data_IF_756473248791
#
_entry.id   IF_756473248791
#
_cell.length_a   1.000
_cell.length_b   1.000
_cell.length_c   1.000
_cell.angle_alpha   90.00
_cell.angle_beta   90.00
_cell.angle_gamma   90.00
#
_symmetry.space_group_name_H-M   'P 1'
#
loop_
_entity.id
_entity.type
_entity.pdbx_description
1 polymer ?
#
# COMPACT_ATOMS: atom_id res chain seq x y z
N UNK A 1 -13.02 3.37 3.23
CA UNK A 1 -13.74 2.79 1.56
C UNK A 1 -13.15 1.61 1.69
N UNK A 2 -14.15 0.62 1.45
CA UNK A 2 -13.79 -1.03 0.91
C UNK A 2 -13.68 -1.28 0.19
N UNK A 3 -12.41 -2.68 -0.41
CA UNK A 3 -12.38 -3.07 -1.71
C UNK A 3 -12.51 -4.36 -1.33
N UNK A 4 -13.24 -5.01 -1.66
CA UNK A 4 -13.74 -6.54 -1.83
C UNK A 4 -12.52 -7.45 -2.43
N UNK A 5 -12.16 -8.24 -2.59
CA UNK A 5 -11.24 -8.85 -3.10
C UNK A 5 -11.47 -9.15 -4.60
N UNK A 6 -10.67 -8.85 -5.82
CA UNK A 6 -10.87 -9.37 -7.39
C UNK A 6 -11.42 -7.93 -7.39
N UNK A 7 -11.84 -6.30 -6.60
CA UNK A 7 -12.14 -5.48 -7.33
C UNK A 7 -11.10 -4.38 -7.68
N UNK A 8 -10.80 -4.07 -8.82
CA UNK A 8 -10.09 -2.75 -9.41
C UNK A 8 -10.47 -1.57 -8.35
N UNK A 9 -9.46 -0.74 -8.13
CA UNK A 9 -9.65 -0.14 -7.47
C UNK A 9 -8.38 0.96 -7.59
N UNK A 10 -8.31 2.18 -7.48
CA UNK A 10 -7.14 3.14 -7.14
C UNK A 10 -7.84 4.27 -6.34
N UNK A 11 -6.86 4.85 -6.16
CA UNK A 11 -7.01 5.97 -5.00
C UNK A 11 -6.01 7.56 -5.78
N UNK A 12 -6.95 8.48 -5.92
CA UNK A 12 -5.71 9.79 -6.64
C UNK A 12 -6.53 10.75 -5.75
N UNK A 13 -5.64 11.60 -5.45
CA UNK A 13 -5.37 13.18 -4.38
C UNK A 13 -5.68 14.24 -5.36
N UNK A 14 -6.71 14.75 -4.88
CA UNK A 14 -7.75 15.60 -5.72
C UNK A 14 -7.16 17.19 -5.51
N UNK A 15 -6.51 17.24 -4.21
CA UNK A 15 -5.87 18.42 -3.86
C UNK A 15 -5.04 18.92 -4.50
N UNK A 16 -4.56 20.04 -4.64
CA UNK A 16 -3.53 20.71 -5.36
C UNK A 16 -2.28 20.70 -4.56
N UNK A 17 -2.66 21.47 -3.48
CA UNK A 17 -1.24 21.85 -2.42
C UNK A 17 -1.41 20.63 -0.71
N UNK A 18 -2.19 20.19 -0.46
CA UNK A 18 -2.61 19.27 0.43
C UNK A 18 -2.02 17.64 0.64
N UNK A 19 -1.32 17.38 1.24
CA UNK A 19 -1.49 15.91 1.32
C UNK A 19 -2.05 15.24 1.42
N UNK A 20 -2.99 14.29 1.14
CA UNK A 20 -3.49 12.67 1.42
C UNK A 20 -2.83 11.66 2.56
N UNK A 21 -3.46 12.13 3.32
CA UNK A 21 -2.80 10.92 4.79
C UNK A 21 -4.11 9.79 5.02
N UNK A 22 -3.48 8.83 4.51
CA UNK A 22 -4.34 7.66 4.60
C UNK A 22 -3.43 6.29 5.47
N UNK A 23 -4.22 5.08 5.71
CA UNK A 23 -3.88 4.08 6.21
C UNK A 23 -4.35 3.28 5.40
N UNK A 24 -3.83 1.92 4.97
CA UNK A 24 -4.57 1.17 4.48
C UNK A 24 -4.52 -0.40 5.46
N UNK A 25 -5.24 -1.45 5.22
CA UNK A 25 -5.41 -2.67 6.27
C UNK A 25 -5.79 -3.46 5.33
N UNK A 26 -4.73 -4.66 5.16
CA UNK A 26 -4.98 -5.13 4.06
C UNK A 26 -5.07 -6.81 5.08
N UNK A 27 -6.04 -7.93 4.18
CA UNK A 27 -6.07 -9.33 4.63
C UNK A 27 -6.12 -10.21 3.85
N UNK A 28 -5.51 -10.88 3.50
CA UNK A 28 -4.14 -11.12 4.11
C UNK A 28 -3.18 -10.08 4.09
N UNK A 29 -1.77 -10.26 4.82
CA UNK A 29 -0.71 -9.02 4.45
C UNK A 29 -0.40 -8.92 2.71
N UNK A 30 -0.24 -8.04 2.14
CA UNK A 30 0.27 -7.69 1.40
C UNK A 30 2.00 -7.70 1.13
N UNK A 31 2.34 -6.73 1.96
CA UNK A 31 3.93 -6.47 1.91
C UNK A 31 4.67 -6.72 3.24
N UNK A 32 6.01 -7.19 3.50
CA UNK A 32 6.79 -7.93 4.28
C UNK A 32 6.90 -6.94 5.33
N UNK A 33 6.75 -6.88 6.78
CA UNK A 33 6.97 -6.17 7.77
C UNK A 33 8.15 -5.48 7.78
N UNK A 34 7.96 -4.30 8.16
CA UNK A 34 9.18 -3.38 8.02
C UNK A 34 9.51 -2.40 6.96
N UNK A 35 8.50 -2.58 6.02
CA UNK A 35 8.78 -2.05 4.63
C UNK A 35 8.51 -0.21 4.83
N UNK A 36 9.14 0.25 4.47
CA UNK A 36 8.93 2.20 4.57
C UNK A 36 9.37 2.60 2.95
N UNK A 37 8.59 3.12 2.38
CA UNK A 37 8.50 3.85 0.99
C UNK A 37 7.99 5.03 0.68
N UNK A 38 9.55 6.00 0.96
CA UNK A 38 8.82 7.45 0.87
C UNK A 38 7.98 8.36 -0.16
N UNK A 39 8.14 7.52 -1.59
CA UNK A 39 8.06 7.73 -2.70
C UNK A 39 7.35 6.95 -3.58
N UNK A 40 6.08 7.73 -4.49
CA UNK A 40 5.90 6.34 -5.06
C UNK A 40 6.56 6.03 -6.53
N UNK A 41 7.46 6.72 -6.89
CA UNK A 41 8.80 5.98 -7.75
C UNK A 41 9.62 5.02 -7.25
N UNK A 42 9.84 5.32 -5.74
CA UNK A 42 10.73 3.97 -5.18
C UNK A 42 9.34 2.58 -5.19
N UNK A 43 8.63 3.06 -4.88
CA UNK A 43 7.51 1.60 -4.74
C UNK A 43 7.26 0.91 -6.01
N UNK A 44 6.97 1.79 -6.88
CA UNK A 44 6.88 0.96 -8.06
C UNK A 44 8.58 0.75 -8.68
N UNK A 45 9.95 1.07 -8.63
CA UNK A 45 10.96 0.09 -8.87
C UNK A 45 11.30 -0.75 -7.70
N UNK A 46 10.65 -1.08 -6.72
CA UNK A 46 11.52 -2.41 -5.42
C UNK A 46 9.60 -2.82 -5.35
N UNK A 47 9.35 -4.00 -6.58
CA UNK A 47 8.13 -4.64 -5.72
C UNK A 47 8.41 -5.70 -4.92
N UNK A 48 7.54 -5.76 -3.95
CA UNK A 48 7.48 -6.96 -2.81
C UNK A 48 6.31 -7.72 -2.20
N UNK A 49 6.35 -8.79 -2.09
CA UNK A 49 5.06 -9.31 -1.63
C UNK A 49 5.48 -9.92 -0.45
N UNK A 50 4.69 -10.48 0.97
CA UNK A 50 4.60 -10.85 1.76
C UNK A 50 4.69 -12.57 1.25
N UNK A 51 5.92 -12.81 1.97
CA UNK A 51 6.40 -14.50 2.05
C UNK A 51 5.71 -15.50 3.14
N UNK A 52 4.72 -14.92 3.41
CA UNK A 52 3.74 -16.24 4.34
C UNK A 52 4.62 -16.13 5.68
N UNK A 53 5.55 -15.50 6.10
CA UNK A 53 6.64 -16.02 7.20
C UNK A 53 6.10 -14.50 7.99
N UNK A 54 5.66 -14.48 9.45
CA UNK A 54 5.62 -13.51 10.23
C UNK A 54 7.20 -13.16 11.09
N UNK A 55 6.98 -11.82 11.74
CA UNK A 55 8.21 -11.74 12.36
C UNK A 55 8.31 -11.41 14.00
N UNK A 56 6.88 -12.71 14.13
CA UNK A 56 6.73 -12.46 15.67
C UNK A 56 7.08 -14.03 16.25
#
# INVERSE_FOLDING_TARGET
MVVPAGAYHNVINTMKNKPLKFFTIYSPPQHKDGIVRATKAEAEANPEEFDGVTTE
#
